data_IF_000748860296
#
_entry.id   IF_000748860296
#
_cell.length_a   1.000
_cell.length_b   1.000
_cell.length_c   1.000
_cell.angle_alpha   90.00
_cell.angle_beta   90.00
_cell.angle_gamma   90.00
#
_symmetry.space_group_name_H-M   'P 1'
#
loop_
_entity.id
_entity.type
_entity.pdbx_description
1 polymer ?
#
# COMPACT_ATOMS: atom_id res chain seq x y z
N UNK A 1 11.61 -30.12 -29.10
CA UNK A 1 9.97 -30.59 -28.22
C UNK A 1 10.27 -29.11 -26.94
N UNK A 2 9.47 -28.28 -26.93
CA UNK A 2 9.51 -27.36 -25.63
C UNK A 2 9.97 -26.09 -25.38
N UNK A 3 9.06 -25.50 -26.29
CA UNK A 3 9.15 -24.20 -25.71
C UNK A 3 10.03 -23.92 -23.94
N UNK A 4 11.34 -22.26 -24.81
CA UNK A 4 11.41 -21.32 -23.88
C UNK A 4 10.70 -20.19 -23.99
N UNK A 5 9.34 -20.02 -23.14
CA UNK A 5 8.77 -18.81 -23.75
C UNK A 5 9.26 -17.29 -22.78
N UNK A 6 9.39 -16.49 -23.22
CA UNK A 6 9.29 -15.21 -22.90
C UNK A 6 9.96 -14.73 -21.68
N UNK A 7 10.98 -14.67 -21.49
CA UNK A 7 11.73 -13.69 -21.02
C UNK A 7 11.08 -12.04 -20.75
N UNK A 8 9.83 -11.29 -20.33
CA UNK A 8 9.20 -10.32 -20.45
C UNK A 8 9.86 -9.67 -18.93
N UNK A 9 11.04 -9.29 -19.03
CA UNK A 9 11.80 -7.84 -18.02
C UNK A 9 10.69 -6.88 -18.20
N UNK A 10 9.70 -7.14 -16.91
CA UNK A 10 9.48 -5.66 -16.54
C UNK A 10 10.63 -5.32 -15.77
N UNK A 11 11.31 -4.36 -16.05
CA UNK A 11 12.35 -3.48 -15.46
C UNK A 11 11.34 -2.38 -15.26
N UNK A 12 10.17 -2.13 -14.85
CA UNK A 12 9.65 -0.99 -13.80
C UNK A 12 10.56 -0.02 -13.65
N UNK A 13 10.85 1.06 -13.97
CA UNK A 13 12.09 1.93 -13.64
C UNK A 13 11.09 2.84 -12.34
N UNK A 14 12.49 2.67 -11.28
CA UNK A 14 11.41 3.24 -10.24
C UNK A 14 11.53 5.04 -9.61
N UNK A 15 12.17 5.12 -10.88
CA UNK A 15 12.58 6.63 -10.84
C UNK A 15 11.41 7.79 -11.59
N UNK A 16 10.41 7.66 -11.91
CA UNK A 16 9.07 8.46 -12.11
C UNK A 16 8.45 8.58 -10.93
N UNK A 17 8.63 7.65 -9.80
CA UNK A 17 6.71 8.18 -8.92
C UNK A 17 7.82 8.80 -7.66
N UNK A 18 9.39 9.47 -7.45
CA UNK A 18 9.44 9.83 -6.78
C UNK A 18 9.62 11.45 -6.75
N UNK A 19 8.93 12.42 -8.56
CA UNK A 19 9.29 13.57 -8.87
C UNK A 19 7.69 13.67 -8.81
N UNK A 20 6.82 13.50 -9.09
CA UNK A 20 5.33 13.83 -8.25
C UNK A 20 4.93 14.17 -7.48
N UNK A 21 5.81 13.52 -5.95
CA UNK A 21 5.21 14.02 -4.85
C UNK A 21 5.98 15.59 -4.53
N UNK A 22 6.88 16.25 -5.03
CA UNK A 22 6.82 17.53 -4.42
C UNK A 22 6.28 18.88 -5.06
N UNK A 23 5.43 18.11 -5.99
CA UNK A 23 4.89 19.92 -6.55
C UNK A 23 3.54 19.86 -6.50
N UNK A 24 2.72 19.00 -5.75
CA UNK A 24 1.81 18.77 -4.84
C UNK A 24 1.33 19.40 -3.59
N UNK A 25 2.48 19.55 -2.69
CA UNK A 25 3.27 19.86 -1.31
C UNK A 25 2.65 21.92 -1.35
N UNK A 26 3.38 22.09 -2.54
CA UNK A 26 3.42 23.40 -2.96
C UNK A 26 2.15 24.49 -2.80
N UNK A 27 0.95 24.35 -3.56
CA UNK A 27 -0.21 24.63 -3.38
C UNK A 27 -1.50 24.93 -2.78
N UNK A 28 -0.92 24.20 -1.55
CA UNK A 28 -2.29 23.93 -0.58
C UNK A 28 -1.98 25.36 0.45
N UNK A 29 -0.58 25.38 0.69
CA UNK A 29 -0.53 26.07 1.68
C UNK A 29 -0.14 28.07 1.62
N UNK A 30 -0.78 27.86 0.27
CA UNK A 30 -0.89 29.76 -0.08
C UNK A 30 -2.57 30.68 -0.60
N UNK A 31 -3.19 29.34 -0.20
CA UNK A 31 -4.91 30.04 -0.22
C UNK A 31 -5.37 29.62 0.97
N UNK A 32 -4.45 29.46 2.43
CA UNK A 32 -5.67 29.67 3.52
C UNK A 32 -5.25 30.33 3.94
N UNK A 33 -4.28 32.08 3.80
CA UNK A 33 -4.16 32.83 4.28
C UNK A 33 -4.84 34.57 3.99
N UNK A 34 -5.66 34.35 2.87
CA UNK A 34 -6.31 35.69 2.15
C UNK A 34 -7.65 35.44 2.32
N UNK A 35 -8.49 34.90 2.75
CA UNK A 35 -9.60 34.58 3.13
C UNK A 35 -10.04 34.44 4.27
N UNK A 36 -10.69 35.29 4.82
CA UNK A 36 -11.25 36.72 5.07
C UNK A 36 -11.69 36.93 6.99
N UNK A 37 -11.38 38.27 7.52
CA UNK A 37 -11.93 39.01 8.24
C UNK A 37 -13.10 39.82 7.71
N UNK A 38 -14.29 40.04 7.59
CA UNK A 38 -14.72 41.35 8.83
C UNK A 38 -15.82 40.76 8.93
N UNK A 39 -16.33 41.21 10.61
CA UNK A 39 -17.15 40.85 11.63
C UNK A 39 -18.15 41.59 10.80
N UNK A 40 -19.72 40.49 10.68
CA UNK A 40 -20.87 41.19 10.74
C UNK A 40 -22.19 40.57 11.65
N UNK A 41 -22.47 41.11 12.84
CA UNK A 41 -23.68 40.75 13.63
C UNK A 41 -24.45 41.10 13.50
N UNK A 42 -25.34 39.82 12.34
CA UNK A 42 -26.64 40.44 12.15
C UNK A 42 -27.46 38.75 12.55
N UNK A 43 -27.82 39.10 14.33
CA UNK A 43 -28.90 38.03 14.85
C UNK A 43 -29.94 37.35 13.81
N UNK A 44 -29.77 36.35 13.12
CA UNK A 44 -30.84 35.67 12.88
C UNK A 44 -31.14 34.75 13.90
N UNK A 45 -32.55 34.43 14.22
CA UNK A 45 -33.14 32.99 14.70
C UNK A 45 -32.44 32.18 14.67
N UNK A 46 -31.80 31.07 15.96
CA UNK A 46 -31.78 29.63 16.19
C UNK A 46 -32.57 29.43 15.53
N UNK A 47 -32.69 28.28 13.98
CA UNK A 47 -33.40 27.68 13.90
C UNK A 47 -32.35 26.91 14.00
N UNK A 48 -32.96 25.97 14.77
CA UNK A 48 -32.14 24.18 14.82
C UNK A 48 -31.79 23.67 13.79
N UNK A 49 -30.84 23.68 13.69
CA UNK A 49 -30.10 22.77 12.69
C UNK A 49 -30.85 21.00 13.08
N UNK A 50 -32.20 20.92 11.80
CA UNK A 50 -32.75 19.73 11.94
C UNK A 50 -31.56 18.49 11.49
N UNK A 51 -31.15 17.62 12.65
CA UNK A 51 -30.38 16.86 12.41
C UNK A 51 -29.79 16.21 11.15
N UNK A 52 -28.99 16.95 10.44
CA UNK A 52 -28.43 16.46 9.19
C UNK A 52 -28.16 14.65 9.34
N UNK A 53 -29.21 14.07 9.16
CA UNK A 53 -29.17 12.50 8.96
C UNK A 53 -28.38 12.39 7.74
N UNK A 54 -27.14 12.26 8.69
CA UNK A 54 -26.09 12.07 7.61
C UNK A 54 -25.87 10.52 6.96
N UNK A 55 -26.27 10.38 5.38
CA UNK A 55 -26.96 9.99 4.23
C UNK A 55 -25.79 8.43 5.02
N UNK A 56 -26.17 7.13 4.79
CA UNK A 56 -24.94 6.25 5.11
C UNK A 56 -24.65 6.29 3.58
N UNK A 57 -23.29 6.86 4.37
CA UNK A 57 -22.33 6.63 3.13
C UNK A 57 -21.98 5.42 2.29
N UNK A 58 -22.88 5.63 1.08
CA UNK A 58 -22.98 4.63 -0.02
C UNK A 58 -21.90 3.26 0.22
N UNK A 59 -22.04 2.13 0.30
CA UNK A 59 -20.56 1.09 0.30
C UNK A 59 -19.69 1.14 -0.28
N UNK A 60 -18.74 2.34 -0.98
CA UNK A 60 -17.73 2.68 -2.29
C UNK A 60 -17.52 1.70 -2.63
N UNK A 61 -17.80 0.71 -3.63
CA UNK A 61 -17.39 -0.20 -4.51
C UNK A 61 -16.19 0.27 -4.60
N UNK A 62 -14.53 -0.56 -4.15
CA UNK A 62 -13.50 -0.75 -4.11
C UNK A 62 -13.28 -0.73 -5.79
N UNK A 63 -12.58 0.32 -6.61
CA UNK A 63 -12.37 0.59 -7.88
C UNK A 63 -11.44 -1.04 -8.05
N UNK A 64 -11.54 -1.68 -9.42
CA UNK A 64 -10.27 -2.75 -9.38
C UNK A 64 -8.55 -2.15 -9.25
N UNK A 65 -8.36 -1.20 -9.15
CA UNK A 65 -7.45 -0.36 -8.78
C UNK A 65 -6.53 -0.64 -7.50
N UNK A 66 -8.18 -0.41 -6.50
CA UNK A 66 -7.60 -0.53 -5.04
C UNK A 66 -7.52 -1.62 -4.58
N UNK A 67 -8.55 -3.06 -5.31
CA UNK A 67 -8.39 -3.86 -5.08
C UNK A 67 -6.63 -4.85 -5.70
N UNK A 68 -6.40 -4.23 -6.84
CA UNK A 68 -4.82 -4.89 -7.06
C UNK A 68 -3.66 -4.12 -6.14
N UNK A 69 -4.01 -3.18 -5.58
CA UNK A 69 -3.07 -2.35 -5.04
C UNK A 69 -2.90 -2.92 -3.21
N UNK A 70 -4.34 -3.40 -2.78
CA UNK A 70 -4.20 -4.35 -1.71
C UNK A 70 -3.62 -5.59 -1.87
N UNK A 71 -3.42 -6.49 -3.03
CA UNK A 71 -2.92 -7.44 -3.56
C UNK A 71 -1.81 -7.37 -3.78
N UNK A 72 -1.42 -6.06 -4.17
CA UNK A 72 0.49 -6.07 -4.25
C UNK A 72 0.80 -5.64 -2.78
N UNK A 73 -0.07 -4.99 -1.99
CA UNK A 73 0.77 -4.89 -0.19
C UNK A 73 0.83 -5.70 0.74
N UNK A 74 -0.02 -6.50 -0.13
CA UNK A 74 -0.04 -7.80 0.17
C UNK A 74 0.82 -8.63 -0.06
N UNK A 75 1.18 -8.90 -0.90
CA UNK A 75 2.73 -9.58 -1.62
C UNK A 75 3.89 -8.97 -1.33
N UNK A 76 4.14 -7.29 -1.36
CA UNK A 76 5.31 -7.36 -0.79
C UNK A 76 5.41 -7.40 0.76
N UNK A 77 4.34 -7.27 1.44
CA UNK A 77 4.38 -7.83 3.15
C UNK A 77 4.85 -9.06 3.09
N UNK A 78 4.16 -10.33 2.16
CA UNK A 78 4.44 -11.65 2.45
C UNK A 78 5.75 -12.16 1.86
N UNK A 79 6.58 -10.99 0.98
CA UNK A 79 7.90 -11.29 0.58
C UNK A 79 9.11 -10.94 1.44
N UNK A 80 8.89 -10.08 2.38
CA UNK A 80 9.38 -9.10 3.62
C UNK A 80 9.14 -10.63 4.65
N UNK A 81 7.96 -10.60 5.17
CA UNK A 81 7.77 -11.95 6.28
C UNK A 81 8.45 -12.98 5.94
N UNK A 82 8.03 -13.36 4.68
CA UNK A 82 8.45 -15.33 4.49
C UNK A 82 10.05 -15.14 3.89
N UNK A 83 10.57 -13.74 3.72
CA UNK A 83 12.29 -13.72 3.37
C UNK A 83 12.87 -13.84 4.87
N UNK A 84 12.07 -12.61 5.54
CA UNK A 84 12.69 -12.69 7.22
C UNK A 84 13.01 -14.10 8.20
N UNK A 85 11.06 -14.82 7.85
CA UNK A 85 10.87 -15.76 8.74
C UNK A 85 12.03 -17.12 7.75
N UNK A 86 11.89 -17.04 6.86
CA UNK A 86 12.76 -18.22 6.47
C UNK A 86 14.48 -18.20 6.64
N UNK A 87 15.26 -16.84 6.52
CA UNK A 87 15.94 -16.70 7.21
C UNK A 87 16.35 -17.18 8.60
N UNK A 88 15.72 -16.67 9.64
CA UNK A 88 15.30 -16.82 10.71
C UNK A 88 15.40 -18.61 11.02
N UNK A 89 14.53 -19.37 10.49
CA UNK A 89 14.42 -20.68 10.04
C UNK A 89 15.39 -21.84 9.77
N UNK A 90 16.28 -20.82 8.97
CA UNK A 90 17.62 -21.62 8.51
C UNK A 90 18.63 -21.56 9.67
N UNK A 91 18.49 -20.25 10.24
CA UNK A 91 19.63 -20.12 11.28
C UNK A 91 19.10 -20.89 12.72
N UNK A 92 17.52 -20.99 13.08
CA UNK A 92 17.16 -21.79 14.07
C UNK A 92 17.01 -23.59 13.80
N UNK A 93 17.15 -23.81 12.67
CA UNK A 93 16.86 -25.01 12.18
C UNK A 93 18.22 -26.24 11.84
N UNK A 94 19.02 -24.94 11.10
CA UNK A 94 20.53 -25.59 10.50
C UNK A 94 21.42 -24.58 10.68
N UNK A 95 22.02 -24.52 11.79
CA UNK A 95 23.11 -23.19 12.30
C UNK A 95 24.18 -23.53 11.01
N UNK A 96 24.39 -23.51 9.88
CA UNK A 96 25.40 -23.75 9.19
C UNK A 96 26.30 -22.15 9.52
N UNK A 97 27.91 -22.55 9.45
CA UNK A 97 28.88 -21.83 9.49
C UNK A 97 29.04 -21.36 8.20
N UNK A 98 28.03 -20.46 7.44
CA UNK A 98 28.42 -20.29 6.34
C UNK A 98 28.51 -18.50 6.16
N UNK A 99 29.05 -18.39 5.47
CA UNK A 99 29.54 -16.78 5.29
C UNK A 99 28.55 -15.50 5.23
N UNK A 100 27.26 -16.54 4.99
CA UNK A 100 25.65 -15.78 4.84
C UNK A 100 24.69 -16.28 5.53
N UNK A 101 24.32 -16.21 6.56
CA UNK A 101 23.20 -17.12 7.32
C UNK A 101 22.06 -16.50 7.13
N UNK A 102 21.08 -17.65 7.06
CA UNK A 102 19.67 -16.52 6.43
C UNK A 102 19.44 -16.55 4.99
N UNK A 103 20.81 -16.44 3.70
CA UNK A 103 20.05 -15.66 2.99
C UNK A 103 19.68 -16.88 1.89
N UNK A 104 19.98 -18.22 2.07
CA UNK A 104 19.17 -18.81 1.48
C UNK A 104 17.56 -19.13 1.68
N UNK A 105 17.80 -19.21 3.22
CA UNK A 105 16.15 -18.99 3.91
C UNK A 105 15.32 -17.92 3.20
N UNK A 106 16.17 -16.71 3.08
CA UNK A 106 14.94 -15.56 2.75
C UNK A 106 15.27 -15.97 1.08
N UNK A 107 15.89 -16.09 0.29
CA UNK A 107 15.67 -16.17 -1.37
C UNK A 107 14.65 -17.37 -1.27
N UNK A 108 14.20 -18.32 -0.54
CA UNK A 108 13.07 -19.45 -0.81
C UNK A 108 11.95 -18.76 -0.06
N UNK A 109 12.12 -18.29 1.09
CA UNK A 109 11.36 -17.60 1.99
C UNK A 109 10.46 -16.58 0.72
N UNK A 110 11.36 -15.96 0.58
CA UNK A 110 10.64 -14.42 0.41
C UNK A 110 9.54 -14.54 -1.33
N UNK A 111 10.06 -15.78 -1.71
CA UNK A 111 8.78 -15.44 -3.12
C UNK A 111 7.83 -16.51 -2.64
N UNK A 112 8.01 -17.18 -2.14
CA UNK A 112 7.00 -18.49 -1.01
C UNK A 112 5.84 -17.32 -0.51
N UNK A 113 6.78 -16.58 0.40
CA UNK A 113 5.61 -15.86 1.34
C UNK A 113 5.44 -14.88 0.59
N UNK A 114 6.06 -14.29 -0.93
CA UNK A 114 4.81 -13.16 -1.28
C UNK A 114 3.45 -13.64 -2.16
N UNK A 115 3.65 -15.15 -2.72
CA UNK A 115 2.96 -15.61 -3.22
C UNK A 115 1.44 -15.95 -1.90
N UNK A 116 1.86 -16.17 -1.08
CA UNK A 116 0.81 -16.95 0.00
C UNK A 116 0.62 -15.23 0.38
N UNK A 117 1.02 -14.42 0.68
CA UNK A 117 0.33 -13.02 1.33
C UNK A 117 -0.16 -12.37 0.01
N UNK A 118 0.09 -12.56 -1.30
CA UNK A 118 -0.93 -12.12 -2.85
C UNK A 118 -2.07 -12.90 -2.28
N UNK A 119 -2.14 -14.01 -2.50
CA UNK A 119 -3.42 -15.01 -2.28
C UNK A 119 -4.38 -14.96 -0.82
N UNK A 120 -3.41 -14.70 0.18
CA UNK A 120 -4.43 -13.77 1.62
C UNK A 120 -5.33 -13.06 1.24
N UNK A 121 -4.22 -11.82 0.68
CA UNK A 121 -5.20 -10.40 0.08
C UNK A 121 -5.85 -10.32 -0.96
N UNK A 122 -6.07 -11.25 -1.69
CA UNK A 122 -6.80 -11.41 -2.88
C UNK A 122 -8.23 -12.11 -2.32
N UNK A 123 -7.67 -13.29 -1.60
CA UNK A 123 -9.15 -13.73 -0.27
C UNK A 123 -9.70 -12.92 0.21
N UNK A 124 -9.35 -11.87 1.02
CA UNK A 124 -10.12 -10.82 1.47
C UNK A 124 -10.59 -9.48 0.67
N UNK A 125 -9.97 -9.88 -0.54
CA UNK A 125 -10.72 -8.16 -1.08
C UNK A 125 -11.61 -8.89 -2.39
N UNK A 126 -12.16 -10.16 -2.77
CA UNK A 126 -13.06 -10.69 -3.53
C UNK A 126 -14.20 -10.57 -2.94
#
# INVERSE_FOLDING_TARGET
>A
MLSVGILTTFAVPARAAAQDLRSSITSVALRSAAQQLPLAPDRLPHRPPLASWSSPKSPRQSSAATKASIVALGALGGFFAGGFGGAALENAIAPCRCDDPGLKGSLIGAPAGAVAGGMLAFHFTR
#
